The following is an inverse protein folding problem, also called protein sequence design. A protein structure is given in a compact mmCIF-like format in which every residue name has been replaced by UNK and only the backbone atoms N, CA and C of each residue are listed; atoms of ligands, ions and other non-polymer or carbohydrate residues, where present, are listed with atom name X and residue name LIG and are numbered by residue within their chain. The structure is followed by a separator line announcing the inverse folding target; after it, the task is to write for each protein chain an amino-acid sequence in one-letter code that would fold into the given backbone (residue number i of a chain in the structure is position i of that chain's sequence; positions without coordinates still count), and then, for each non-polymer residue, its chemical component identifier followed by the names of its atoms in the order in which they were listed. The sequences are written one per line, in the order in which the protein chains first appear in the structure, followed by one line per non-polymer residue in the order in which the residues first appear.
data_IF_116333400310
#
_entry.id   IF_116333400310
#
_cell.length_a   1.000
_cell.length_b   1.000
_cell.length_c   1.000
_cell.angle_alpha   90.00
_cell.angle_beta   90.00
_cell.angle_gamma   90.00
#
_symmetry.space_group_name_H-M   'P 1'
#
loop_
_entity.id
_entity.type
_entity.pdbx_description
1 polymer ?
#
# COMPACT_ATOMS: atom_id res chain seq x y z
N UNK A 1 16.18 -14.17 -10.86
CA UNK A 1 14.92 -14.09 -10.57
C UNK A 1 14.99 -12.69 -11.63
N UNK A 2 13.94 -11.85 -12.07
CA UNK A 2 13.97 -10.94 -12.78
C UNK A 2 13.43 -9.97 -12.21
N UNK A 3 14.07 -8.96 -11.84
CA UNK A 3 14.03 -7.89 -11.05
C UNK A 3 12.53 -7.02 -11.95
N UNK A 4 10.85 -6.91 -10.99
CA UNK A 4 9.94 -6.35 -11.87
C UNK A 4 9.67 -5.05 -11.14
N UNK A 5 9.81 -4.10 -11.83
CA UNK A 5 10.09 -2.80 -11.86
C UNK A 5 9.20 -2.26 -12.10
N UNK A 6 7.96 -1.08 -11.57
CA UNK A 6 7.03 -0.20 -12.33
C UNK A 6 7.59 1.13 -12.01
N UNK A 7 7.31 1.88 -13.32
CA UNK A 7 7.54 3.05 -13.39
C UNK A 7 6.24 3.69 -14.02
N UNK A 8 6.43 5.19 -12.51
CA UNK A 8 5.05 6.08 -12.24
C UNK A 8 5.92 7.57 -12.40
N UNK A 9 5.31 8.17 -13.21
CA UNK A 9 5.81 9.43 -13.52
C UNK A 9 7.33 9.95 -13.42
N UNK A 10 8.28 8.88 -13.80
CA UNK A 10 9.35 8.42 -13.97
C UNK A 10 10.26 8.17 -12.34
N UNK A 11 9.30 8.04 -11.66
CA UNK A 11 10.06 7.39 -10.10
C UNK A 11 9.82 5.84 -10.38
N UNK A 12 10.82 5.16 -10.10
CA UNK A 12 10.88 3.99 -9.80
C UNK A 12 10.69 3.16 -8.75
N UNK A 13 9.79 2.16 -8.97
CA UNK A 13 9.11 0.99 -7.66
C UNK A 13 10.13 -0.53 -7.84
N UNK A 14 10.75 -1.06 -6.83
CA UNK A 14 10.89 -2.56 -7.18
C UNK A 14 9.57 -3.10 -6.61
N UNK A 15 9.64 -4.54 -6.98
CA UNK A 15 9.16 -5.52 -6.06
C UNK A 15 9.87 -5.55 -5.14
N UNK A 16 8.85 -5.50 -3.60
CA UNK A 16 9.13 -5.68 -2.64
C UNK A 16 7.79 -6.54 -1.91
N UNK A 17 8.39 -7.77 -0.69
CA UNK A 17 7.83 -8.17 0.12
C UNK A 17 8.05 -8.17 1.83
N UNK A 18 6.43 -7.54 2.29
CA UNK A 18 7.08 -7.53 3.69
C UNK A 18 7.28 -8.80 4.73
N UNK A 19 8.29 -8.49 5.71
CA UNK A 19 9.04 -9.58 5.99
C UNK A 19 7.90 -10.25 7.31
N UNK A 20 6.94 -9.60 7.22
CA UNK A 20 6.07 -9.32 8.76
C UNK A 20 4.63 -10.22 8.28
N UNK A 21 3.59 -11.05 8.13
CA UNK A 21 2.44 -11.50 8.32
C UNK A 21 1.49 -10.57 9.27
N UNK A 22 1.75 -10.48 10.51
CA UNK A 22 1.18 -9.30 11.09
C UNK A 22 1.22 -8.12 11.71
N UNK A 23 2.56 -7.96 11.02
CA UNK A 23 3.13 -6.66 11.32
C UNK A 23 3.55 -5.27 10.13
N UNK A 24 3.05 -6.07 8.98
CA UNK A 24 3.52 -5.67 7.81
C UNK A 24 2.52 -5.97 7.00
N UNK A 25 2.29 -7.03 6.77
CA UNK A 25 1.26 -7.10 5.40
C UNK A 25 -0.41 -7.02 5.75
N UNK A 26 -0.75 -7.26 6.77
CA UNK A 26 -1.90 -7.83 7.58
C UNK A 26 -2.40 -5.99 7.66
N UNK A 27 -1.75 -5.65 8.48
CA UNK A 27 -1.97 -4.22 8.52
C UNK A 27 -2.42 -3.36 7.08
N UNK A 28 -1.58 -3.56 5.98
CA UNK A 28 -1.69 -2.50 4.83
C UNK A 28 -2.38 -3.63 4.23
N UNK A 29 -3.06 -4.88 3.92
CA UNK A 29 -4.40 -5.31 3.22
C UNK A 29 -5.80 -4.63 3.93
N UNK A 30 -5.58 -4.50 5.49
CA UNK A 30 -6.67 -3.35 5.76
C UNK A 30 -7.20 -2.71 5.85
N UNK A 31 -6.26 -1.50 5.28
CA UNK A 31 -5.58 -0.60 4.83
C UNK A 31 -6.77 -0.24 3.60
N UNK A 32 -6.35 -0.94 2.57
CA UNK A 32 -6.99 -1.30 1.40
C UNK A 32 -8.21 -2.08 0.95
N UNK A 33 -9.05 -2.58 2.23
CA UNK A 33 -10.12 -3.39 2.39
C UNK A 33 -11.13 -2.48 1.25
N UNK A 34 -11.35 -1.53 1.15
CA UNK A 34 -12.19 -0.55 0.09
C UNK A 34 -11.67 -0.74 -0.76
N UNK A 35 -10.49 -0.76 -1.38
CA UNK A 35 -10.12 -0.60 -2.94
C UNK A 35 -10.30 -2.27 -3.20
N UNK A 36 -9.75 -3.21 -2.48
CA UNK A 36 -10.07 -4.74 -2.60
C UNK A 36 -11.56 -5.01 -2.95
N UNK A 37 -12.54 -4.70 -2.20
CA UNK A 37 -13.40 -5.00 -1.86
C UNK A 37 -15.14 -4.22 -2.56
N UNK A 38 -14.82 -3.16 -2.46
CA UNK A 38 -15.78 -1.82 -2.75
C UNK A 38 -15.76 -0.99 -1.81
N UNK A 39 -16.55 0.44 -2.50
CA UNK A 39 -16.17 1.79 -1.02
C UNK A 39 -17.57 1.05 0.47
N UNK A 40 -18.14 0.37 -0.27
CA UNK A 40 -19.18 0.28 1.24
C UNK A 40 -18.69 -1.15 1.72
N UNK A 41 -17.66 -1.60 1.69
CA UNK A 41 -17.14 -3.05 2.40
C UNK A 41 -16.87 -2.30 4.37
N UNK A 42 -16.96 -3.46 4.61
CA UNK A 42 -16.29 -3.15 6.31
C UNK A 42 -15.37 -4.67 6.74
N UNK A 43 -14.45 -3.99 6.65
CA UNK A 43 -13.86 -5.46 7.52
C UNK A 43 -13.82 -5.60 8.99
N UNK A 44 -14.22 -6.89 9.45
CA UNK A 44 -14.29 -7.18 11.07
C UNK A 44 -13.44 -8.33 10.94
N UNK A 45 -12.70 -8.06 13.02
CA UNK A 45 -11.47 -8.80 13.38
C UNK A 45 -11.88 -10.06 13.54
N UNK A 46 -11.14 -10.63 13.57
CA UNK A 46 -10.72 -12.48 13.37
C UNK A 46 -11.94 -13.16 14.86
N UNK A 47 -12.52 -14.12 14.33
CA UNK A 47 -13.77 -14.89 15.17
C UNK A 47 -12.96 -16.15 14.85
N UNK A 48 -13.57 -17.22 16.06
CA UNK A 48 -13.22 -18.80 16.20
C UNK A 48 -14.28 -19.49 15.60
N UNK A 49 -13.97 -19.99 14.10
CA UNK A 49 -14.94 -20.84 14.02
C UNK A 49 -14.85 -22.40 14.30
N UNK A 50 -16.37 -22.70 14.31
CA UNK A 50 -16.35 -24.21 14.95
C UNK A 50 -17.01 -24.97 14.04
N UNK A 51 -16.30 -25.92 13.68
CA UNK A 51 -17.35 -27.29 12.68
C UNK A 51 -18.06 -28.20 13.80
N UNK A 52 -19.28 -29.21 13.29
CA UNK A 52 -19.81 -29.65 13.60
C UNK A 52 -19.20 -30.76 14.75
N UNK A 53 -17.94 -31.26 13.87
CA UNK A 53 -17.34 -32.34 14.61
C UNK A 53 -15.97 -31.73 15.63
N UNK A 54 -16.83 -30.34 15.75
CA UNK A 54 -15.60 -29.97 17.07
C UNK A 54 -14.29 -29.18 16.81
N UNK A 55 -13.95 -29.46 15.34
CA UNK A 55 -12.64 -28.44 14.99
C UNK A 55 -12.64 -27.04 14.67
N UNK A 56 -11.66 -26.37 15.12
CA UNK A 56 -11.60 -24.98 15.82
C UNK A 56 -10.52 -24.51 14.43
N UNK A 57 -11.11 -23.32 13.65
CA UNK A 57 -9.91 -22.76 13.03
C UNK A 57 -10.21 -21.17 13.07
N UNK A 58 -9.45 -20.51 12.66
CA UNK A 58 -9.64 -18.90 12.57
C UNK A 58 -9.09 -18.45 11.81
N UNK A 59 -10.04 -17.62 10.99
CA UNK A 59 -9.41 -16.35 9.42
C UNK A 59 -8.75 -15.60 10.16
N UNK A 60 -8.30 -14.90 9.33
CA UNK A 60 -7.56 -13.57 9.84
C UNK A 60 -8.85 -12.51 10.43
N UNK A 61 -9.75 -12.18 8.93
CA UNK A 61 -10.65 -11.74 9.26
C UNK A 61 -12.17 -12.08 8.49
N UNK A 62 -13.06 -10.90 8.53
CA UNK A 62 -14.15 -11.10 7.71
C UNK A 62 -14.69 -9.65 6.56
N UNK A 63 -15.00 -9.52 5.82
CA UNK A 63 -15.37 -8.56 5.34
C UNK A 63 -16.74 -8.47 4.57
N UNK A 64 -17.90 -7.51 5.43
CA UNK A 64 -19.35 -7.51 4.45
C UNK A 64 -19.23 -6.20 3.45
N UNK A 65 -19.73 -6.58 2.34
CA UNK A 65 -19.70 -5.77 1.21
C UNK A 65 -21.90 -5.28 1.96
N UNK A 66 -21.88 -3.99 2.25
CA UNK A 66 -23.23 -3.83 2.49
C UNK A 66 -24.13 -3.39 1.51
N UNK A 67 -23.34 -2.60 0.41
CA UNK A 67 -24.40 -2.25 -0.67
C UNK A 67 -24.84 -3.40 -1.30
N UNK A 68 -24.16 -4.43 -1.97
CA UNK A 68 -24.67 -6.00 -2.39
C UNK A 68 -25.11 -7.05 -1.72
N UNK A 69 -25.26 -6.76 -0.22
CA UNK A 69 -25.35 -7.85 0.85
C UNK A 69 -24.35 -9.14 0.45
N UNK A 70 -22.86 -9.12 0.87
CA UNK A 70 -22.44 -10.35 0.42
C UNK A 70 -21.23 -10.43 1.64
N UNK A 71 -20.47 -11.65 2.10
CA UNK A 71 -20.11 -11.30 3.10
C UNK A 71 -18.82 -12.70 2.34
N UNK A 72 -17.42 -12.73 2.93
CA UNK A 72 -16.49 -12.81 3.01
C UNK A 72 -15.39 -13.35 3.71
N UNK A 73 -15.23 -14.07 4.17
CA UNK A 73 -14.27 -14.94 5.16
C UNK A 73 -12.42 -14.52 4.43
N UNK A 74 -12.24 -14.08 5.29
CA UNK A 74 -10.89 -13.14 4.54
C UNK A 74 -9.57 -13.95 4.99
N UNK A 75 -8.67 -14.47 4.71
CA UNK A 75 -7.12 -15.19 4.86
C UNK A 75 -5.94 -14.65 4.31
N UNK A 76 -5.32 -14.12 4.99
CA UNK A 76 -4.09 -13.47 4.27
C UNK A 76 -2.56 -14.24 4.75
N UNK A 77 -1.93 -13.82 3.45
CA UNK A 77 -0.85 -14.83 3.68
C UNK A 77 0.16 -14.10 3.18
N UNK A 78 1.78 -14.19 3.30
CA UNK A 78 2.57 -14.65 3.00
C UNK A 78 2.75 -16.09 2.29
N UNK A 79 3.23 -15.86 0.46
CA UNK A 79 3.51 -17.20 0.13
C UNK A 79 4.95 -17.75 0.65
N UNK A 80 4.76 -18.71 1.58
CA UNK A 80 5.64 -19.58 1.78
C UNK A 80 5.00 -21.43 1.97
N UNK A 81 6.08 -22.21 2.44
CA UNK A 81 5.77 -23.66 2.51
C UNK A 81 4.46 -23.49 3.16
N UNK A 82 4.26 -23.09 5.11
CA UNK A 82 3.20 -23.34 5.74
C UNK A 82 2.10 -22.77 4.99
N UNK A 83 1.88 -21.46 4.14
CA UNK A 83 0.87 -21.29 3.56
C UNK A 83 0.24 -22.48 2.56
N UNK A 84 0.83 -23.19 1.66
CA UNK A 84 0.95 -23.73 0.69
C UNK A 84 0.10 -25.54 1.65
N UNK A 85 0.75 -25.67 2.97
CA UNK A 85 -0.08 -26.64 3.63
C UNK A 85 -1.27 -26.49 4.42
N UNK A 86 -1.17 -25.39 5.08
CA UNK A 86 -2.07 -24.56 5.64
C UNK A 86 -3.65 -24.57 5.26
N UNK A 87 -3.38 -23.44 4.10
CA UNK A 87 -4.73 -22.88 3.68
C UNK A 87 -5.48 -23.73 3.10
N UNK A 88 -5.07 -25.14 2.28
CA UNK A 88 -6.09 -25.68 2.13
C UNK A 88 -6.97 -26.58 2.77
N UNK A 89 -6.20 -26.77 4.13
CA UNK A 89 -6.85 -27.37 5.49
C UNK A 89 -8.00 -26.10 5.91
N UNK A 90 -7.68 -24.78 5.79
CA UNK A 90 -8.11 -24.19 6.86
C UNK A 90 -9.78 -23.60 6.02
N UNK A 91 -9.73 -23.62 4.76
CA UNK A 91 -10.39 -23.51 3.82
C UNK A 91 -11.58 -24.46 3.74
N UNK A 92 -11.48 -25.49 4.27
CA UNK A 92 -12.10 -26.84 4.30
C UNK A 92 -12.86 -26.90 5.56
N UNK A 93 -12.52 -26.40 6.50
CA UNK A 93 -12.69 -26.25 7.76
C UNK A 93 -13.33 -25.00 7.73
N UNK A 94 -13.45 -24.13 7.31
CA UNK A 94 -14.05 -22.71 7.26
C UNK A 94 -15.56 -22.96 6.73
N UNK A 95 -15.58 -23.91 5.75
CA UNK A 95 -16.35 -24.22 5.13
C UNK A 95 -17.49 -24.86 5.69
N UNK A 96 -16.91 -25.89 6.30
CA UNK A 96 -18.06 -27.06 7.17
C UNK A 96 -18.15 -26.32 8.80
N UNK A 97 -17.49 -25.19 9.05
CA UNK A 97 -18.01 -24.44 10.05
C UNK A 97 -19.19 -23.50 9.92
N UNK A 98 -18.78 -23.03 8.49
CA UNK A 98 -20.50 -22.25 8.56
C UNK A 98 -21.97 -23.09 8.40
N UNK A 99 -21.70 -24.45 7.97
CA UNK A 99 -22.85 -25.16 8.60
C UNK A 99 -22.80 -25.32 9.51
N UNK A 100 -22.57 -25.32 10.57
CA UNK A 100 -22.94 -25.26 12.07
C UNK A 100 -23.70 -23.56 11.69
N UNK A 101 -25.03 -23.38 12.96
CA UNK A 101 -26.11 -22.40 12.86
C UNK A 101 -25.68 -22.03 14.14
N UNK A 102 -24.92 -22.40 15.07
CA UNK A 102 -23.85 -21.82 15.90
C UNK A 102 -22.89 -20.96 16.00
N UNK A 103 -22.08 -21.25 15.18
CA UNK A 103 -21.05 -20.80 14.37
C UNK A 103 -21.56 -19.18 13.80
N UNK A 104 -22.05 -19.67 13.09
CA UNK A 104 -23.36 -18.13 12.15
C UNK A 104 -23.61 -17.23 13.13
N UNK A 105 -24.45 -17.89 13.92
CA UNK A 105 -24.69 -16.83 14.77
C UNK A 105 -23.63 -16.19 16.18
N UNK A 106 -22.88 -17.01 16.39
CA UNK A 106 -21.54 -16.03 17.27
C UNK A 106 -20.69 -15.02 16.30
N UNK A 107 -20.53 -15.54 14.90
CA UNK A 107 -20.26 -14.52 13.81
C UNK A 107 -21.25 -13.28 13.79
N UNK A 108 -22.50 -13.69 13.44
CA UNK A 108 -23.72 -12.54 13.65
C UNK A 108 -23.47 -11.67 14.88
N UNK A 109 -23.56 -12.14 15.63
CA UNK A 109 -23.36 -11.54 17.53
C UNK A 109 -22.53 -10.20 17.20
N UNK A 110 -20.98 -10.60 16.63
CA UNK A 110 -19.37 -9.95 16.68
C UNK A 110 -19.56 -8.80 16.10
N UNK A 111 -20.17 -9.47 14.54
CA UNK A 111 -20.25 -8.44 13.79
C UNK A 111 -21.46 -7.12 14.03
N UNK A 112 -22.79 -8.04 14.96
CA UNK A 112 -23.86 -6.77 15.27
C UNK A 112 -23.18 -6.15 16.21
N UNK A 113 -22.44 -6.41 16.82
CA UNK A 113 -21.77 -5.54 18.07
C UNK A 113 -21.17 -4.56 17.67
N UNK A 114 -20.53 -4.45 16.73
CA UNK A 114 -19.84 -3.89 15.84
C UNK A 114 -20.61 -2.52 15.06
N UNK A 115 -21.72 -3.32 14.46
CA UNK A 115 -22.53 -2.36 13.38
C UNK A 115 -23.70 -2.97 13.29
N UNK A 116 -24.68 -1.82 13.50
CA UNK A 116 -26.11 -2.13 13.69
C UNK A 116 -26.56 -2.57 12.25
N UNK A 117 -26.57 -3.23 11.93
CA UNK A 117 -27.39 -3.15 10.10
C UNK A 117 -28.32 -4.09 10.34
N UNK A 118 -29.61 -4.23 10.10
CA UNK A 118 -31.22 -4.66 9.88
C UNK A 118 -30.65 -5.92 9.16
N UNK A 119 -30.17 -5.93 8.24
CA UNK A 119 -30.03 -7.08 7.44
C UNK A 119 -29.18 -7.94 7.58
N UNK A 120 -28.06 -8.02 8.68
CA UNK A 120 -27.07 -9.11 8.90
C UNK A 120 -27.68 -10.37 9.39
N UNK A 121 -28.79 -10.58 10.16
CA UNK A 121 -29.51 -11.58 10.31
C UNK A 121 -29.85 -12.74 9.08
N UNK A 122 -30.43 -12.22 7.71
CA UNK A 122 -30.28 -12.49 6.89
C UNK A 122 -29.37 -13.54 6.09
N UNK A 123 -28.29 -12.04 5.78
CA UNK A 123 -27.06 -12.49 5.57
C UNK A 123 -26.13 -13.47 6.05
N UNK A 124 -25.98 -13.58 7.24
CA UNK A 124 -25.17 -14.25 7.73
C UNK A 124 -25.75 -15.36 8.17
N UNK A 125 -27.35 -15.70 8.40
CA UNK A 125 -27.89 -16.37 8.63
C UNK A 125 -28.13 -17.58 7.57
N UNK A 126 -28.86 -16.84 6.31
CA UNK A 126 -29.27 -17.78 5.25
C UNK A 126 -28.36 -17.46 3.54
N UNK A 127 -27.21 -16.53 3.54
CA UNK A 127 -26.34 -16.29 2.78
C UNK A 127 -24.65 -17.12 3.15
N UNK A 128 -23.89 -18.18 2.19
CA UNK A 128 -22.88 -18.47 2.03
C UNK A 128 -22.11 -17.55 2.17
N UNK A 129 -21.21 -17.74 2.86
CA UNK A 129 -19.98 -16.32 2.63
C UNK A 129 -19.31 -16.95 1.19
N UNK A 130 -18.37 -16.16 0.52
CA UNK A 130 -16.93 -16.16 0.27
C UNK A 130 -15.80 -16.51 0.96
N UNK A 131 -14.95 -17.48 0.02
CA UNK A 131 -13.88 -17.86 0.66
C UNK A 131 -12.44 -16.60 0.13
N UNK A 132 -11.67 -15.63 0.27
CA UNK A 132 -10.87 -14.80 -0.35
C UNK A 132 -9.89 -15.36 0.43
N UNK A 133 -8.54 -15.43 -0.07
CA UNK A 133 -6.97 -15.51 0.30
C UNK A 133 -6.11 -14.69 -0.25
N UNK A 134 -5.90 -13.69 0.18
CA UNK A 134 -5.32 -12.38 -0.42
C UNK A 134 -3.53 -12.96 0.05
N UNK A 135 -3.00 -13.04 -1.04
CA UNK A 135 -1.62 -13.90 -0.93
C UNK A 135 -0.29 -12.79 -1.38
N UNK A 136 0.37 -12.72 -0.83
CA UNK A 136 1.96 -11.56 -1.51
C UNK A 136 2.13 -11.89 -2.81
N UNK A 137 2.58 -13.15 -3.65
CA UNK A 137 3.11 -13.62 -4.55
C UNK A 137 2.34 -15.03 -4.56
N UNK A 138 2.53 -15.43 -6.06
CA UNK A 138 2.22 -17.17 -6.64
C UNK A 138 2.97 -17.30 -7.55
N UNK A 139 4.30 -16.19 -7.35
CA UNK A 139 5.77 -16.55 -8.65
C UNK A 139 6.03 -18.14 -8.15
N UNK A 140 6.58 -19.39 -8.84
CA UNK A 140 7.46 -19.76 -8.80
C UNK A 140 6.65 -21.05 -8.31
N UNK A 141 7.45 -22.32 -8.40
CA UNK A 141 7.39 -23.25 -7.51
C UNK A 141 6.59 -23.78 -6.60
N UNK A 142 6.18 -22.97 -5.52
CA UNK A 142 5.66 -22.74 -4.03
C UNK A 142 4.22 -22.14 -4.96
N UNK A 143 4.41 -21.11 -5.31
CA UNK A 143 3.08 -20.46 -6.25
C UNK A 143 2.08 -21.68 -6.99
N UNK A 144 3.09 -22.26 -7.88
CA UNK A 144 2.05 -23.34 -8.43
C UNK A 144 1.50 -24.91 -7.67
N UNK A 145 2.46 -25.16 -6.26
CA UNK A 145 2.26 -25.89 -5.63
C UNK A 145 0.53 -25.71 -5.16
N UNK A 146 0.52 -24.44 -4.28
CA UNK A 146 -0.51 -23.38 -4.04
C UNK A 146 -1.80 -23.63 -4.32
N UNK A 147 -1.51 -22.66 -6.23
CA UNK A 147 -2.82 -23.14 -6.51
C UNK A 147 -3.45 -24.94 -6.91
N UNK A 148 -2.40 -25.75 -7.12
CA UNK A 148 -3.02 -27.04 -7.17
C UNK A 148 -3.51 -26.99 -6.10
N UNK A 149 -3.30 -27.08 -4.66
CA UNK A 149 -4.10 -27.44 -3.96
C UNK A 149 -4.66 -26.90 -3.19
N UNK A 150 -4.86 -25.72 -3.66
CA UNK A 150 -6.46 -24.76 -3.24
C UNK A 150 -7.38 -25.20 -4.75
N UNK A 151 -7.43 -25.14 -5.59
CA UNK A 151 -8.35 -25.66 -6.48
C UNK A 151 -8.94 -27.13 -6.16
N UNK A 152 -7.95 -28.03 -6.19
CA UNK A 152 -8.02 -29.55 -5.75
C UNK A 152 -9.16 -29.51 -4.55
N UNK A 153 -9.28 -28.51 -3.52
CA UNK A 153 -9.94 -28.59 -2.40
C UNK A 153 -11.45 -27.84 -2.43
N UNK A 154 -11.37 -26.46 -3.42
CA UNK A 154 -12.72 -26.07 -3.72
C UNK A 154 -12.47 -25.01 -4.54
N UNK A 155 -13.44 -25.55 -5.60
CA UNK A 155 -13.57 -24.40 -7.09
C UNK A 155 -14.19 -22.94 -6.74
N UNK A 156 -14.41 -22.58 -5.76
CA UNK A 156 -15.19 -21.57 -5.45
C UNK A 156 -14.40 -20.43 -4.23
N UNK A 157 -13.09 -20.52 -4.31
CA UNK A 157 -12.38 -19.89 -3.04
C UNK A 157 -11.86 -18.48 -4.31
N UNK A 158 -12.14 -17.44 -3.75
CA UNK A 158 -11.01 -16.74 -4.81
C UNK A 158 -10.10 -16.16 -4.25
N UNK A 159 -8.30 -16.32 -5.09
CA UNK A 159 -7.51 -15.88 -5.15
C UNK A 159 -7.19 -14.58 -5.37
N UNK A 160 -6.31 -13.43 -4.65
CA UNK A 160 -5.99 -12.26 -4.39
C UNK A 160 -4.53 -12.12 -4.56
N UNK A 161 -3.87 -12.06 -5.90
CA UNK A 161 -2.42 -11.71 -5.57
C UNK A 161 -2.38 -10.02 -5.22
N UNK A 162 -1.86 -10.13 -4.29
CA UNK A 162 -1.76 -8.50 -3.97
C UNK A 162 -0.38 -8.24 -3.74
N UNK A 163 0.41 -7.73 -5.05
CA UNK A 163 1.90 -7.35 -5.34
C UNK A 163 2.40 -6.04 -4.45
N UNK A 164 3.01 -5.85 -3.59
CA UNK A 164 3.59 -4.48 -3.36
C UNK A 164 5.04 -4.18 -4.04
N UNK A 165 5.30 -2.88 -4.40
CA UNK A 165 6.19 -2.51 -4.91
C UNK A 165 6.34 -1.14 -4.36
N UNK A 166 7.92 -1.40 -3.52
CA UNK A 166 8.29 0.01 -3.21
C UNK A 166 8.82 0.82 -3.38
N UNK A 167 8.77 2.33 -3.41
CA UNK A 167 10.03 3.20 -4.41
C UNK A 167 10.91 2.76 -3.92
N UNK A 168 12.43 3.13 -5.29
CA UNK A 168 13.76 2.72 -4.55
C UNK A 168 14.26 3.92 -4.24
N UNK A 169 14.93 3.73 -3.39
CA UNK A 169 15.61 4.99 -2.37
C UNK A 169 14.76 5.36 -0.99
N UNK A 170 13.31 4.97 -1.09
CA UNK A 170 12.84 5.66 0.41
C UNK A 170 12.57 4.12 1.71
N UNK A 171 12.20 4.29 2.56
CA UNK A 171 12.06 3.63 3.68
C UNK A 171 10.65 2.55 2.09
N UNK A 172 10.88 1.07 2.81
CA UNK A 172 9.77 0.25 1.78
C UNK A 172 8.17 0.36 2.18
N UNK A 173 8.27 0.35 3.37
CA UNK A 173 7.06 0.82 4.47
C UNK A 173 6.58 1.43 4.24
N UNK A 174 6.74 3.05 3.66
CA UNK A 174 6.49 4.03 3.99
C UNK A 174 5.70 4.30 2.51
N UNK A 175 6.59 4.67 1.21
CA UNK A 175 6.17 4.73 0.17
C UNK A 175 5.86 3.26 -0.53
N UNK A 176 5.00 2.78 -1.12
CA UNK A 176 4.65 1.76 -1.96
C UNK A 176 3.34 2.34 -2.69
N UNK A 177 3.00 1.20 -3.62
CA UNK A 177 2.19 1.03 -5.19
C UNK A 177 1.69 -0.45 -4.76
N UNK A 178 -0.03 -0.46 -5.07
CA UNK A 178 0.08 -1.97 -5.16
C UNK A 178 -0.48 -2.07 -6.33
N UNK A 179 -0.59 -3.43 -6.53
CA UNK A 179 -1.37 -3.92 -8.00
C UNK A 179 -1.89 -5.55 -7.30
N UNK A 180 -3.28 -5.36 -7.60
CA UNK A 180 -4.31 -6.73 -7.56
C UNK A 180 -5.47 -6.33 -8.42
N UNK A 181 -5.93 -7.27 -8.55
CA UNK A 181 -7.32 -7.47 -8.91
C UNK A 181 -8.16 -7.40 -7.58
N UNK A 182 -9.45 -5.81 -7.81
CA UNK A 182 -10.36 -6.44 -6.93
C UNK A 182 -11.58 -7.47 -7.45
N UNK A 183 -12.28 -7.56 -5.85
CA UNK A 183 -13.02 -8.56 -6.30
C UNK A 183 -14.45 -7.73 -6.63
N UNK A 184 -14.88 -6.58 -6.70
CA UNK A 184 -15.66 -5.91 -7.50
C UNK A 184 -15.67 -5.72 -9.13
N UNK A 185 -16.65 -5.40 -9.91
CA UNK A 185 -16.43 -4.32 -11.37
C UNK A 185 -15.91 -3.36 -10.50
N UNK A 186 -14.96 -2.60 -11.50
CA UNK A 186 -14.49 -1.73 -11.52
C UNK A 186 -15.11 -0.86 -12.36
N UNK A 187 -16.27 0.22 -12.68
CA UNK A 187 -16.75 0.78 -13.02
C UNK A 187 -15.54 1.39 -14.51
N UNK A 188 -15.93 0.91 -15.58
CA UNK A 188 -15.24 1.26 -17.00
C UNK A 188 -15.21 3.14 -17.20
N UNK A 189 -16.32 3.66 -16.14
CA UNK A 189 -16.25 4.98 -16.97
C UNK A 189 -15.75 6.17 -15.20
N UNK A 190 -14.31 5.61 -14.76
CA UNK A 190 -13.87 6.71 -14.15
C UNK A 190 -14.08 7.93 -15.09
N UNK A 191 -14.08 8.98 -14.57
CA UNK A 191 -14.37 10.14 -15.94
C UNK A 191 -12.44 10.21 -15.76
N UNK A 192 -11.96 10.22 -16.72
CA UNK A 192 -10.12 10.71 -16.91
C UNK A 192 -10.22 11.98 -16.41
N UNK A 193 -9.25 12.47 -15.64
CA UNK A 193 -8.53 13.77 -15.76
C UNK A 193 -8.71 14.46 -16.88
N UNK A 194 -9.79 15.30 -16.30
CA UNK A 194 -10.09 16.76 -17.42
C UNK A 194 -9.06 16.32 -18.74
N UNK A 195 -9.37 16.38 -19.81
CA UNK A 195 -8.76 16.94 -20.69
C UNK A 195 -8.51 18.62 -20.89
N UNK A 196 -7.93 19.08 -20.14
CA UNK A 196 -7.22 20.92 -20.02
C UNK A 196 -8.18 21.15 -21.88
N UNK A 197 -9.21 21.85 -22.25
CA UNK A 197 -9.86 22.13 -23.05
C UNK A 197 -8.39 22.68 -23.88
N UNK A 198 -8.49 22.51 -24.82
CA UNK A 198 -7.11 23.10 -25.49
C UNK A 198 -7.67 24.26 -26.44
N UNK A 199 -7.61 25.32 -25.22
CA UNK A 199 -8.33 27.14 -26.06
C UNK A 199 -6.89 26.85 -27.23
N UNK A 200 -7.54 26.84 -28.50
CA UNK A 200 -6.22 27.36 -29.52
C UNK A 200 -5.99 28.93 -29.76
N UNK A 201 -4.79 29.02 -29.52
CA UNK A 201 -4.40 30.33 -29.37
C UNK A 201 -3.51 30.20 -30.43
N UNK A 202 -3.78 30.82 -32.02
CA UNK A 202 -3.46 31.39 -32.74
C UNK A 202 -2.75 32.72 -32.48
N UNK A 203 -0.75 32.88 -31.90
CA UNK A 203 -0.46 34.05 -31.96
C UNK A 203 1.40 33.89 -31.63
N UNK A 204 1.87 34.05 -32.65
CA UNK A 204 3.43 34.49 -32.28
C UNK A 204 4.38 33.62 -31.75
N UNK A 205 5.32 32.76 -32.37
CA UNK A 205 6.73 32.49 -31.52
C UNK A 205 7.54 33.64 -31.02
N UNK A 206 7.49 33.62 -29.89
CA UNK A 206 7.97 34.20 -29.03
C UNK A 206 8.83 33.52 -28.42
N UNK A 207 10.30 33.06 -28.51
CA UNK A 207 11.43 32.30 -28.09
C UNK A 207 11.14 32.51 -26.56
N UNK A 208 10.69 31.83 -25.86
CA UNK A 208 10.48 31.94 -24.35
C UNK A 208 11.92 31.00 -24.09
N UNK A 209 12.85 31.60 -23.69
CA UNK A 209 14.33 30.41 -23.02
C UNK A 209 13.84 30.18 -21.61
N UNK A 210 13.23 28.67 -21.95
CA UNK A 210 12.70 27.49 -21.18
C UNK A 210 14.27 27.75 -19.89
N UNK A 211 14.26 28.15 -19.30
CA UNK A 211 15.01 27.62 -18.11
C UNK A 211 15.12 26.31 -17.63
N UNK A 212 15.70 25.58 -17.85
CA UNK A 212 15.45 24.20 -17.30
C UNK A 212 14.87 23.68 -16.08
N UNK A 213 13.65 23.65 -16.23
CA UNK A 213 13.19 23.23 -15.30
C UNK A 213 13.92 21.44 -14.84
N UNK A 214 15.02 21.54 -13.85
CA UNK A 214 15.56 20.38 -13.48
C UNK A 214 14.36 19.34 -12.54
N UNK A 215 14.41 18.45 -13.44
CA UNK A 215 13.92 17.48 -12.54
C UNK A 215 14.31 17.17 -11.19
N UNK A 216 13.54 16.66 -9.75
CA UNK A 216 13.99 16.45 -8.85
C UNK A 216 14.34 15.10 -8.90
N UNK A 217 15.60 14.43 -10.17
CA UNK A 217 16.19 13.68 -10.61
C UNK A 217 17.95 13.93 -10.36
N UNK A 218 18.71 14.35 -9.20
CA UNK A 218 20.03 14.72 -8.94
C UNK A 218 20.46 14.94 -7.61
N UNK A 219 18.86 16.17 -6.83
CA UNK A 219 19.61 16.46 -5.58
C UNK A 219 18.58 16.06 -4.69
N UNK A 220 18.21 15.23 -4.94
CA UNK A 220 17.57 14.02 -3.72
C UNK A 220 18.31 13.21 -3.33
N UNK A 221 18.84 12.47 -3.84
CA UNK A 221 19.63 11.03 -3.43
C UNK A 221 20.41 11.41 -2.28
N UNK A 222 20.93 12.59 -2.48
CA UNK A 222 21.79 12.89 -1.90
C UNK A 222 21.49 12.79 -0.13
N UNK A 223 20.69 13.60 0.00
CA UNK A 223 19.68 13.58 1.50
C UNK A 223 19.15 12.74 1.89
N UNK A 224 18.75 11.88 0.58
CA UNK A 224 17.65 10.64 1.34
C UNK A 224 18.97 9.31 1.53
N UNK A 225 19.98 9.16 1.15
CA UNK A 225 21.15 8.39 1.26
C UNK A 225 21.58 9.03 2.79
N UNK A 226 21.70 10.39 3.21
CA UNK A 226 22.35 10.79 4.60
C UNK A 226 21.34 10.12 5.54
N UNK A 227 19.57 10.60 5.03
CA UNK A 227 18.80 9.90 6.05
C UNK A 227 18.95 8.58 6.42
N UNK A 228 18.77 7.48 5.24
CA UNK A 228 18.77 6.17 5.47
C UNK A 228 20.22 5.90 6.22
N UNK A 229 21.62 6.56 6.39
CA UNK A 229 22.31 6.01 7.07
C UNK A 229 22.17 6.60 8.47
N UNK A 230 21.62 7.79 9.00
CA UNK A 230 21.06 8.55 10.32
C UNK A 230 19.99 7.59 10.94
N UNK A 231 18.75 6.48 9.91
CA UNK A 231 17.84 5.44 10.48
C UNK A 231 18.75 4.31 10.96
N UNK A 232 19.89 3.92 10.51
CA UNK A 232 20.87 2.65 10.52
C UNK A 232 21.60 3.19 11.68
N UNK A 233 21.53 4.15 12.39
CA UNK A 233 21.95 4.51 13.32
C UNK A 233 23.18 5.43 13.99
N UNK A 234 23.53 5.64 12.78
CA UNK A 234 24.86 7.12 12.77
C UNK A 234 24.91 8.16 12.95
N UNK A 235 25.55 8.78 13.38
CA UNK A 235 25.51 10.37 13.55
C UNK A 235 25.62 10.94 12.12
N UNK A 236 24.89 12.22 12.41
CA UNK A 236 25.31 13.22 11.06
C UNK A 236 25.84 12.96 10.39
N UNK A 237 27.15 13.86 10.88
CA UNK A 237 28.67 13.53 10.04
C UNK A 237 29.41 12.79 9.75
N UNK A 238 29.31 11.34 10.43
CA UNK A 238 29.20 10.25 9.77
C UNK A 238 28.52 10.03 8.22
N UNK A 239 27.28 10.22 8.66
CA UNK A 239 26.51 9.42 7.42
C UNK A 239 26.85 10.67 6.03
N UNK A 240 26.72 11.86 6.88
CA UNK A 240 27.47 12.67 4.65
C UNK A 240 28.69 12.32 4.98
N UNK A 241 30.03 11.89 5.56
CA UNK A 241 31.32 11.37 5.13
C UNK A 241 31.00 10.36 4.46
N UNK A 242 30.39 9.27 5.05
CA UNK A 242 30.28 8.18 4.48
C UNK A 242 29.29 8.32 2.66
N UNK A 243 28.12 8.38 2.58
CA UNK A 243 27.73 9.38 1.20
C UNK A 243 28.62 10.23 0.65
N UNK A 244 29.44 11.34 1.41
CA UNK A 244 30.04 11.85 0.15
C UNK A 244 31.47 11.31 -0.75
N UNK A 245 31.94 10.38 0.53
CA UNK A 245 32.71 8.94 -0.18
C UNK A 245 32.24 8.06 -1.30
N UNK A 246 31.03 7.72 -0.72
CA UNK A 246 30.33 6.86 -1.89
C UNK A 246 30.18 7.13 -3.18
N UNK A 247 29.63 8.25 -3.20
CA UNK A 247 29.27 9.49 -4.27
C UNK A 247 30.55 10.42 -5.19
N UNK A 248 31.49 10.06 -4.16
CA UNK A 248 33.12 11.10 -4.89
C UNK A 248 32.61 12.57 -4.63
N UNK A 249 31.57 13.20 -3.93
CA UNK A 249 31.58 14.45 -3.78
C UNK A 249 32.22 15.32 -2.77
N UNK A 250 31.98 16.32 -2.91
CA UNK A 250 32.42 17.42 -0.91
C UNK A 250 31.79 16.88 -0.08
N UNK A 251 32.57 16.86 1.14
CA UNK A 251 31.29 16.69 2.05
C UNK A 251 29.94 17.81 2.56
N UNK A 252 31.21 19.03 2.36
CA UNK A 252 30.65 20.55 2.66
C UNK A 252 29.31 20.51 1.47
N UNK A 253 29.25 19.84 0.25
CA UNK A 253 28.06 19.89 -0.83
C UNK A 253 27.22 19.02 -0.21
N UNK A 254 27.15 18.20 0.59
CA UNK A 254 26.36 16.97 0.84
C UNK A 254 25.61 17.65 2.47
N UNK A 255 26.65 18.33 2.67
CA UNK A 255 26.11 18.99 4.29
C UNK A 255 25.22 20.16 3.85
N UNK A 256 25.54 20.98 3.19
CA UNK A 256 24.84 21.95 2.61
C UNK A 256 23.61 21.73 2.06
N UNK A 257 23.41 20.90 1.22
CA UNK A 257 21.96 20.30 0.73
C UNK A 257 20.75 19.17 1.98
N UNK A 258 21.43 19.20 3.13
CA UNK A 258 21.14 18.68 4.04
C UNK A 258 20.14 19.46 4.95
N UNK A 259 21.03 21.03 4.99
CA UNK A 259 20.92 21.94 5.73
C UNK A 259 19.71 23.29 5.19
N UNK A 260 20.89 24.15 4.36
CA UNK A 260 20.75 25.36 4.08
C UNK A 260 19.85 25.18 2.76
N UNK A 261 20.21 24.09 2.07
CA UNK A 261 19.22 24.22 0.63
C UNK A 261 17.84 23.71 0.98
N UNK A 262 17.65 22.89 2.33
CA UNK A 262 15.92 22.72 2.75
C UNK A 262 15.67 23.81 3.53
N UNK A 263 15.89 25.28 3.33
CA UNK A 263 15.74 26.10 4.15
C UNK A 263 15.50 26.18 5.82
N UNK A 264 16.02 24.59 6.36
CA UNK A 264 16.73 24.53 7.86
C UNK A 264 17.78 24.35 8.25
N UNK A 265 18.15 24.64 9.53
CA UNK A 265 19.48 24.04 10.53
C UNK A 265 19.94 22.80 10.42
N UNK A 266 21.04 22.49 10.56
CA UNK A 266 21.81 20.91 10.89
C UNK A 266 21.07 20.39 11.66
N UNK A 267 20.93 21.35 13.19
CA UNK A 267 19.76 20.89 14.08
C UNK A 267 18.62 20.46 13.95
N UNK A 268 17.81 21.47 13.10
CA UNK A 268 16.66 20.90 13.39
C UNK A 268 16.57 19.65 11.89
N UNK A 269 17.26 19.55 11.25
CA UNK A 269 17.70 18.47 10.22
C UNK A 269 17.78 16.89 10.83
N UNK A 270 18.39 17.28 11.93
CA UNK A 270 18.53 15.98 12.87
C UNK A 270 17.40 15.62 13.52
N UNK A 271 16.84 16.44 14.25
CA UNK A 271 16.17 16.44 15.18
C UNK A 271 14.45 15.69 14.46
N UNK A 272 15.16 16.10 12.78
CA UNK A 272 13.36 15.65 11.88
C UNK A 272 13.75 14.60 11.64
N UNK A 273 14.59 14.19 11.19
CA UNK A 273 15.34 12.66 11.08
C UNK A 273 14.72 11.83 12.09
N UNK A 274 15.13 12.18 13.49
CA UNK A 274 15.07 11.29 14.86
C UNK A 274 13.44 11.35 15.30
N UNK A 275 13.08 12.14 14.93
CA UNK A 275 11.10 12.85 15.11
C UNK A 275 10.40 12.15 13.78
N UNK A 276 11.36 11.60 12.61
CA UNK A 276 10.66 10.86 11.52
C UNK A 276 9.84 12.07 10.63
N UNK A 277 9.78 13.46 11.25
CA UNK A 277 8.82 14.36 10.12
C UNK A 277 9.94 15.03 9.05
N UNK A 278 11.12 15.03 8.60
CA UNK A 278 11.97 15.11 7.70
C UNK A 278 11.48 15.04 6.21
N UNK A 279 10.50 13.84 5.86
CA UNK A 279 9.79 13.35 4.92
C UNK A 279 8.70 14.43 4.47
N UNK A 280 7.86 14.57 5.13
CA UNK A 280 6.99 15.58 5.25
C UNK A 280 7.44 17.10 4.74
N UNK A 281 8.71 17.33 5.28
CA UNK A 281 9.26 18.63 5.13
C UNK A 281 9.90 18.61 3.73
N UNK A 282 10.37 17.08 2.96
CA UNK A 282 10.91 17.22 2.04
C UNK A 282 9.42 17.08 0.91
N UNK A 283 8.63 16.76 1.03
CA UNK A 283 7.00 16.69 0.54
C UNK A 283 6.78 18.26 0.29
N UNK A 284 6.55 19.15 1.24
CA UNK A 284 6.04 20.29 1.71
C UNK A 284 7.39 21.31 0.22
N UNK A 285 8.25 21.31 0.96
CA UNK A 285 9.09 22.07 -0.05
C UNK A 285 9.03 21.41 -1.54
N UNK A 286 8.38 20.59 -1.93
CA UNK A 286 8.60 20.15 -3.18
C UNK A 286 7.27 20.75 -3.89
N UNK A 287 6.11 21.15 -2.86
CA UNK A 287 5.00 21.94 -3.50
C UNK A 287 4.95 23.33 -3.13
N UNK A 288 5.69 23.46 -2.40
CA UNK A 288 5.49 25.45 -1.78
C UNK A 288 6.82 25.52 -3.29
N UNK A 289 7.33 24.75 -3.87
CA UNK A 289 8.04 25.32 -5.10
C UNK A 289 7.27 25.64 -6.72
N UNK A 290 5.98 25.25 -6.41
CA UNK A 290 5.21 25.10 -7.37
C UNK A 290 3.73 26.27 -6.96
N UNK A 291 3.93 26.94 -5.94
CA UNK A 291 3.03 28.31 -5.60
C UNK A 291 3.58 29.11 -5.36
N UNK A 292 4.96 29.77 -4.91
CA UNK A 292 5.47 30.38 -5.26
C UNK A 292 5.88 31.39 -6.50
N UNK A 293 6.02 30.52 -8.03
CA UNK A 293 5.77 30.64 -9.19
C UNK A 293 4.60 31.30 -9.81
N UNK A 294 3.32 31.32 -8.93
CA UNK A 294 2.16 31.86 -9.39
C UNK A 294 2.09 33.27 -8.48
N UNK A 295 2.98 34.02 -7.48
CA UNK A 295 2.73 35.12 -6.54
C UNK A 295 3.61 36.04 -7.12
N UNK A 296 4.08 36.02 -8.03
CA UNK A 296 5.12 37.44 -8.74
C UNK A 296 4.33 38.15 -9.95
N UNK A 297 2.98 37.85 -10.35
CA UNK A 297 2.07 38.83 -11.40
C UNK A 297 1.00 38.99 -10.98
N UNK A 298 0.98 40.10 -9.55
CA UNK A 298 -0.11 40.50 -9.64
C UNK A 298 0.60 41.91 -8.62
N UNK A 299 0.83 42.79 -9.61
CA UNK A 299 0.69 44.45 -9.73
C UNK A 299 1.44 45.20 -8.67
N UNK A 300 1.90 46.51 -8.57
CA UNK A 300 1.16 47.50 -8.60
C UNK A 300 0.83 48.39 -10.44
N UNK A 301 -0.13 49.38 -10.33
CA UNK A 301 -1.20 50.37 -10.81
C UNK A 301 0.11 50.99 -11.14
N UNK A 302 0.26 51.73 -12.29
CA UNK A 302 -0.33 53.25 -11.84
C UNK A 302 -0.76 53.22 -13.68
#
# INVERSE_FOLDING_TARGET
MTDRIVLKDGVRYRLWTPENELNDFEPMIKHHIRDIFGDDCRYFPKRKLKTLAGNRSIPDGFVIDFKNQRWYIVELKLLCDDAVRRIPRQIVDYKNAIKNPKTRRNIYKSIKSINRGDFLDELINDKNPEIVVIINSLDGKLGEQFRERVEETWRNVKIIVFKTFAREYVNPKRVHMHLFEPVYEVPTNLPLPLKEKGESIVGEEKEIKVEKIIPIGAKGNQIIKVINKMEEGKEFNIAVREVSKELGIKYSSVADKCGRQLGISTKDFVEMVKKETIYDHLYNEGAIKSLESEKQIETPLK
#
